data_IF_088844878686
#
_entry.id   IF_088844878686
#
_cell.length_a   1.000
_cell.length_b   1.000
_cell.length_c   1.000
_cell.angle_alpha   90.00
_cell.angle_beta   90.00
_cell.angle_gamma   90.00
#
_symmetry.space_group_name_H-M   'P 1'
#
loop_
_entity.id
_entity.type
_entity.pdbx_description
1 polymer ?
#
# COMPACT_ATOMS: atom_id res chain seq x y z
N UNK A 1 7.66 19.26 -30.33
CA UNK A 1 7.50 17.88 -30.06
C UNK A 1 7.15 18.09 -28.63
N UNK A 2 6.88 17.15 -28.27
CA UNK A 2 5.94 16.99 -26.76
C UNK A 2 7.23 16.42 -26.09
N UNK A 3 7.65 16.99 -24.83
CA UNK A 3 8.52 16.52 -24.32
C UNK A 3 8.37 15.46 -23.57
N UNK A 4 9.27 14.03 -23.58
CA UNK A 4 9.02 12.96 -23.04
C UNK A 4 9.23 13.05 -21.81
N UNK A 5 8.00 13.08 -20.60
CA UNK A 5 8.07 12.93 -19.16
C UNK A 5 8.85 11.62 -19.06
N UNK A 6 9.52 11.45 -17.96
CA UNK A 6 10.35 10.17 -17.37
C UNK A 6 9.23 9.23 -16.69
N UNK A 7 9.44 8.39 -16.00
CA UNK A 7 8.19 7.12 -15.82
C UNK A 7 8.07 7.48 -14.31
N UNK A 8 6.91 8.18 -13.75
CA UNK A 8 7.28 8.13 -12.29
C UNK A 8 6.46 7.06 -11.59
N UNK A 9 5.57 6.00 -12.08
CA UNK A 9 5.19 4.75 -11.57
C UNK A 9 6.51 4.17 -10.38
N UNK A 10 7.29 3.68 -10.53
CA UNK A 10 8.83 3.42 -10.00
C UNK A 10 8.64 3.47 -8.38
N UNK A 11 8.95 5.37 -8.69
CA UNK A 11 8.96 6.11 -7.35
C UNK A 11 7.72 5.67 -6.23
N UNK A 12 6.40 5.86 -6.89
CA UNK A 12 5.26 5.70 -5.83
C UNK A 12 5.33 3.66 -5.44
N UNK A 13 5.47 2.83 -6.77
CA UNK A 13 5.60 1.44 -6.18
C UNK A 13 6.76 1.19 -5.27
N UNK A 14 8.02 1.54 -5.03
CA UNK A 14 9.25 1.54 -4.39
C UNK A 14 8.66 2.52 -2.77
N UNK A 15 8.06 3.34 -3.21
CA UNK A 15 7.61 4.52 -1.66
C UNK A 15 6.60 3.02 -1.33
N UNK A 16 5.37 2.43 -1.82
CA UNK A 16 4.28 2.03 -1.56
C UNK A 16 4.95 0.40 -1.21
N UNK A 17 5.77 -0.14 -1.44
CA UNK A 17 6.21 -1.73 -1.81
C UNK A 17 7.25 -1.63 -0.49
N UNK A 18 7.86 -0.89 -0.47
CA UNK A 18 9.13 -0.72 1.14
C UNK A 18 8.74 -0.77 1.97
N UNK A 19 7.44 0.23 2.12
CA UNK A 19 6.99 0.93 3.69
C UNK A 19 6.40 0.19 4.14
N UNK A 20 5.50 -0.71 3.25
CA UNK A 20 4.24 -1.76 3.31
C UNK A 20 5.13 -3.29 4.29
N UNK A 21 5.98 -3.65 3.11
CA UNK A 21 7.11 -4.34 3.73
C UNK A 21 7.70 -3.99 5.02
N UNK A 22 8.12 -2.98 5.30
CA UNK A 22 8.74 -2.73 6.39
C UNK A 22 7.40 -2.98 7.47
N UNK A 23 6.64 -2.26 7.41
CA UNK A 23 5.35 -2.27 8.21
C UNK A 23 5.01 -4.19 8.67
N UNK A 24 4.66 -4.58 7.69
CA UNK A 24 4.45 -6.08 7.98
C UNK A 24 5.33 -7.11 8.65
N UNK A 25 6.35 -7.02 8.06
CA UNK A 25 7.92 -7.11 8.81
C UNK A 25 7.63 -7.29 10.22
N UNK A 26 7.70 -5.67 10.58
CA UNK A 26 8.24 -5.50 12.39
C UNK A 26 7.33 -5.15 12.74
N UNK A 27 5.52 -4.45 12.08
CA UNK A 27 4.50 -5.14 13.15
C UNK A 27 3.74 -5.82 13.28
N UNK A 28 3.26 -6.76 12.04
CA UNK A 28 2.40 -7.35 11.77
C UNK A 28 2.99 -9.16 12.14
N UNK A 29 4.02 -8.70 11.12
CA UNK A 29 4.77 -10.82 11.46
C UNK A 29 5.23 -11.15 13.16
N UNK A 30 6.20 -9.86 13.22
CA UNK A 30 6.97 -10.04 14.86
C UNK A 30 6.00 -9.77 15.91
N UNK A 31 4.66 -8.91 15.52
CA UNK A 31 3.55 -9.03 16.53
C UNK A 31 4.36 -7.56 17.56
N UNK A 32 5.40 -6.71 16.86
CA UNK A 32 5.96 -5.67 17.69
C UNK A 32 5.08 -4.22 17.06
N UNK A 33 4.81 -2.82 18.37
CA UNK A 33 4.11 -1.79 17.82
C UNK A 33 4.87 -1.45 16.75
N UNK A 34 3.68 -0.18 16.32
CA UNK A 34 4.07 0.48 15.31
C UNK A 34 5.34 1.35 15.70
N UNK A 35 6.51 1.35 15.37
CA UNK A 35 7.68 2.17 16.09
C UNK A 35 8.04 3.78 14.98
N UNK A 36 8.75 4.48 15.26
CA UNK A 36 9.32 5.84 14.80
C UNK A 36 9.66 5.53 13.76
N UNK A 37 10.53 4.14 13.36
CA UNK A 37 10.78 3.72 11.62
C UNK A 37 9.34 3.60 10.82
N UNK A 38 8.35 3.41 10.92
CA UNK A 38 7.39 2.62 9.88
C UNK A 38 6.26 3.80 10.27
N UNK A 39 6.57 4.71 11.43
CA UNK A 39 6.00 6.03 11.53
C UNK A 39 6.86 7.14 10.30
N UNK A 40 8.18 7.42 10.29
CA UNK A 40 8.70 8.11 9.46
C UNK A 40 9.04 7.46 7.69
N UNK A 41 8.89 6.18 7.81
CA UNK A 41 8.66 5.63 6.40
C UNK A 41 7.23 5.78 6.05
N UNK A 42 6.29 5.77 6.38
CA UNK A 42 4.51 6.42 6.02
C UNK A 42 4.31 7.61 5.62
N UNK A 43 4.97 8.66 6.52
CA UNK A 43 5.31 10.07 6.52
C UNK A 43 5.78 10.35 4.85
N UNK A 44 7.16 10.33 4.95
CA UNK A 44 8.20 10.27 3.84
C UNK A 44 8.28 9.77 2.65
N UNK A 45 7.82 8.44 2.56
CA UNK A 45 8.15 7.41 1.09
C UNK A 45 6.78 7.03 1.01
N UNK A 46 6.48 5.90 1.71
CA UNK A 46 4.72 5.58 1.24
C UNK A 46 4.19 6.50 1.43
N UNK A 47 4.03 8.06 1.91
CA UNK A 47 3.38 8.84 1.98
C UNK A 47 3.52 10.07 1.41
N UNK A 48 4.59 11.05 1.48
CA UNK A 48 5.05 11.96 0.46
C UNK A 48 5.42 11.68 -1.06
N UNK A 49 6.42 10.75 -0.83
CA UNK A 49 6.66 10.13 -2.33
C UNK A 49 5.96 9.83 -3.50
N UNK A 50 4.78 9.20 -2.58
CA UNK A 50 3.97 8.56 -3.37
C UNK A 50 2.71 9.51 -4.15
N UNK A 51 2.75 11.00 -3.14
CA UNK A 51 1.56 11.56 -3.20
C UNK A 51 2.60 12.64 -4.43
N UNK A 52 4.06 12.65 -4.80
CA UNK A 52 5.02 13.19 -5.49
C UNK A 52 4.46 12.74 -7.22
N UNK A 53 4.91 11.28 -6.70
CA UNK A 53 4.29 10.27 -7.94
C UNK A 53 2.80 10.14 -8.76
N UNK A 54 2.20 10.97 -8.11
CA UNK A 54 0.58 11.02 -8.16
C UNK A 54 0.45 12.37 -8.85
N UNK A 55 1.33 13.45 -8.21
CA UNK A 55 1.55 14.48 -9.22
C UNK A 55 2.04 14.45 -10.48
N UNK A 56 3.11 14.01 -10.73
CA UNK A 56 3.85 13.62 -12.01
C UNK A 56 2.89 13.39 -13.24
N UNK A 57 2.40 11.63 -12.36
CA UNK A 57 1.61 10.97 -13.08
C UNK A 57 0.50 11.92 -13.81
N UNK A 58 -0.25 12.74 -13.14
CA UNK A 58 -1.16 13.57 -13.73
C UNK A 58 -0.36 14.29 -14.64
N UNK A 59 0.48 15.00 -14.85
CA UNK A 59 1.55 15.51 -16.20
C UNK A 59 1.91 14.79 -17.22
N UNK A 60 1.62 13.53 -16.73
CA UNK A 60 1.92 12.46 -18.15
C UNK A 60 0.23 12.06 -18.44
N UNK A 61 -0.63 12.71 -17.46
CA UNK A 61 -1.94 12.35 -18.67
C UNK A 61 -2.30 10.96 -17.79
N UNK A 62 -1.74 10.36 -16.97
CA UNK A 62 -2.06 9.14 -16.12
C UNK A 62 -3.22 9.33 -15.05
N UNK A 63 -4.32 9.47 -15.24
CA UNK A 63 -5.32 9.45 -14.12
C UNK A 63 -5.58 8.01 -13.39
N UNK A 64 -5.29 6.58 -13.73
CA UNK A 64 -5.03 5.53 -13.01
C UNK A 64 -3.95 5.79 -12.01
N UNK A 65 -2.23 6.28 -12.33
CA UNK A 65 -1.61 6.09 -11.59
C UNK A 65 -1.57 7.69 -10.61
N UNK A 66 -2.28 8.54 -11.37
CA UNK A 66 -2.17 10.00 -10.31
C UNK A 66 -3.41 9.59 -8.87
N UNK A 67 -4.53 9.11 -9.22
CA UNK A 67 -5.78 8.87 -8.24
C UNK A 67 -5.06 7.14 -7.54
N UNK A 68 -4.22 6.42 -7.76
CA UNK A 68 -3.96 5.51 -6.68
C UNK A 68 -2.41 5.99 -5.92
N UNK A 69 -1.58 6.70 -7.17
CA UNK A 69 -0.33 7.08 -5.95
C UNK A 69 -0.62 7.97 -5.07
N UNK A 70 -1.59 9.31 -5.37
CA UNK A 70 -1.79 10.31 -4.60
C UNK A 70 -2.55 9.65 -3.55
N UNK A 71 -3.93 8.64 -3.64
CA UNK A 71 -4.90 8.20 -2.68
C UNK A 71 -4.13 7.42 -1.76
N UNK A 72 -2.72 6.50 -1.72
CA UNK A 72 -1.97 5.80 -1.51
C UNK A 72 -0.86 6.49 -0.32
N UNK A 73 -0.68 7.45 -1.30
CA UNK A 73 0.09 8.66 -0.11
C UNK A 73 -0.58 9.00 0.97
N UNK A 74 -1.77 9.13 0.58
CA UNK A 74 -2.50 10.00 1.63
C UNK A 74 -3.15 8.92 2.61
N UNK A 75 -3.26 7.73 2.19
CA UNK A 75 -3.39 6.73 3.04
C UNK A 75 -2.64 6.12 3.89
N UNK A 76 -0.92 6.26 3.52
CA UNK A 76 -0.19 6.52 5.27
C UNK A 76 0.29 7.30 5.55
N UNK A 77 -0.32 8.46 5.06
CA UNK A 77 -0.18 9.73 5.76
C UNK A 77 -1.59 9.82 7.00
N UNK A 78 -2.37 9.34 6.43
CA UNK A 78 -3.48 9.20 7.77
C UNK A 78 -3.36 7.82 8.82
N UNK A 79 -2.68 7.14 8.31
CA UNK A 79 -2.18 5.97 8.56
C UNK A 79 -0.78 6.48 9.63
N UNK A 80 -0.25 6.82 9.77
CA UNK A 80 1.19 7.59 10.49
C UNK A 80 0.22 8.34 11.63
N UNK A 81 -0.39 9.50 11.68
CA UNK A 81 -1.30 9.98 12.12
C UNK A 81 -2.09 9.36 13.20
N UNK A 82 -2.67 8.25 12.45
CA UNK A 82 -3.50 7.72 13.76
C UNK A 82 -2.67 6.98 14.76
N UNK A 83 -1.30 6.38 14.50
CA UNK A 83 -0.87 5.72 14.94
C UNK A 83 0.41 6.39 16.46
N UNK A 84 0.30 8.03 15.72
CA UNK A 84 0.85 9.04 16.51
C UNK A 84 0.02 9.76 17.24
N UNK A 85 -1.16 9.81 17.63
CA UNK A 85 -2.39 10.54 18.05
C UNK A 85 -1.80 10.51 19.65
N UNK A 86 -1.94 9.20 20.01
CA UNK A 86 -0.97 9.11 21.78
C UNK A 86 -0.78 9.45 22.07
N UNK A 87 0.48 10.28 21.13
CA UNK A 87 1.88 11.34 21.69
C UNK A 87 1.59 12.63 21.69
N UNK A 88 0.80 12.86 20.33
CA UNK A 88 0.64 15.04 20.41
C UNK A 88 -0.31 15.01 20.81
N UNK A 89 -1.36 14.41 21.17
CA UNK A 89 -2.63 14.98 21.54
C UNK A 89 -3.37 14.46 22.39
N UNK A 90 -3.31 14.98 23.91
CA UNK A 90 -3.88 14.45 25.11
C UNK A 90 -5.58 14.41 25.35
N UNK A 91 -5.84 15.08 23.94
CA UNK A 91 -7.82 15.21 24.42
C UNK A 91 -8.70 14.88 22.86
N UNK A 92 -7.80 13.87 22.17
CA UNK A 92 -8.66 13.08 20.85
C UNK A 92 -9.31 11.67 21.65
N UNK A 93 -10.71 11.58 21.09
CA UNK A 93 -11.04 9.99 21.68
C UNK A 93 -10.32 8.57 21.00
N UNK A 94 -9.62 7.74 21.79
CA UNK A 94 -8.76 7.20 21.03
C UNK A 94 -9.39 6.40 19.95
N UNK A 95 -8.82 5.80 19.46
CA UNK A 95 -8.94 4.64 17.86
C UNK A 95 -9.58 4.00 18.06
N UNK A 96 -10.86 3.20 17.77
CA UNK A 96 -12.09 2.72 18.49
C UNK A 96 -11.42 1.25 17.28
N UNK A 97 -11.85 -0.30 17.78
CA UNK A 97 -11.57 -1.50 16.74
C UNK A 97 -12.80 -1.36 14.98
N UNK A 98 -13.94 -0.44 16.20
CA UNK A 98 -14.95 -0.34 14.69
C UNK A 98 -14.25 0.92 13.84
N UNK A 99 -13.54 1.77 14.12
CA UNK A 99 -12.79 2.55 12.94
C UNK A 99 -12.34 2.34 12.51
N UNK A 100 -11.43 1.52 13.03
CA UNK A 100 -10.26 0.58 12.33
C UNK A 100 -11.07 0.01 11.08
N UNK A 101 -11.47 -1.01 11.86
CA UNK A 101 -12.40 -1.98 10.58
C UNK A 101 -12.82 -1.04 9.03
N UNK A 102 -13.98 -0.17 10.04
CA UNK A 102 -14.20 0.83 8.76
C UNK A 102 -13.38 1.13 7.76
N UNK A 103 -12.51 1.47 8.47
CA UNK A 103 -11.10 2.38 7.63
C UNK A 103 -10.29 1.53 6.77
N UNK A 104 -10.35 0.09 7.09
CA UNK A 104 -9.71 -0.69 6.30
C UNK A 104 -10.66 -1.34 5.22
N UNK A 105 -11.47 -1.70 5.71
CA UNK A 105 -12.82 -2.07 4.57
C UNK A 105 -13.12 -0.74 3.64
N UNK A 106 -13.21 0.51 3.90
CA UNK A 106 -13.38 1.15 2.61
C UNK A 106 -12.59 1.47 1.71
N UNK A 107 -10.51 1.68 2.19
CA UNK A 107 -9.45 0.97 1.66
C UNK A 107 -9.85 -0.27 1.08
N UNK A 108 -9.87 -1.46 1.66
CA UNK A 108 -10.18 -2.36 0.36
C UNK A 108 -11.17 -2.33 -0.48
N UNK A 109 -12.37 -1.59 -0.19
CA UNK A 109 -13.39 -1.30 -1.69
C UNK A 109 -12.48 -0.22 -2.88
N UNK A 110 -12.55 0.22 -2.12
CA UNK A 110 -10.99 1.31 -3.19
C UNK A 110 -10.34 0.90 -3.97
N UNK A 111 -9.36 -0.14 -2.92
CA UNK A 111 -8.47 -1.01 -4.23
C UNK A 111 -9.29 -1.95 -5.04
N UNK A 112 -9.79 -2.85 -4.15
CA UNK A 112 -10.83 -3.64 -5.34
C UNK A 112 -11.36 -3.17 -6.59
N UNK A 113 -12.13 -1.79 -6.53
CA UNK A 113 -12.18 -1.00 -7.69
C UNK A 113 -11.26 -0.62 -8.80
N UNK A 114 -9.68 -0.32 -7.90
CA UNK A 114 -8.56 0.04 -8.85
C UNK A 114 -8.25 -1.14 -9.28
N UNK A 115 -8.44 -2.07 -8.74
CA UNK A 115 -7.63 -3.79 -9.52
C UNK A 115 -8.47 -3.75 -10.75
N UNK A 116 -9.75 -3.19 -10.76
CA UNK A 116 -10.40 -3.62 -12.10
C UNK A 116 -9.98 -2.77 -12.99
N UNK A 117 -9.67 -1.74 -12.57
CA UNK A 117 -8.76 -0.67 -13.45
C UNK A 117 -7.10 -1.52 -14.19
N UNK A 118 -6.74 -2.39 -13.57
CA UNK A 118 -5.33 -3.09 -14.06
C UNK A 118 -5.43 -4.19 -15.19
N UNK A 119 -7.03 -4.25 -15.29
CA UNK A 119 -7.35 -5.80 -15.90
C UNK A 119 -6.80 -5.78 -17.20
N UNK A 120 -6.51 -4.79 -18.07
CA UNK A 120 -5.81 -4.04 -19.29
C UNK A 120 -4.40 -3.81 -19.67
N UNK A 121 -3.65 -3.96 -18.09
CA UNK A 121 -2.56 -3.93 -18.05
C UNK A 121 -1.11 -4.73 -18.00
N UNK A 122 -0.69 -4.83 -17.33
CA UNK A 122 0.30 -6.08 -16.92
C UNK A 122 -0.01 -6.95 -15.67
N UNK A 123 0.74 -8.41 -15.77
CA UNK A 123 0.08 -9.08 -14.65
C UNK A 123 0.55 -8.70 -13.43
N UNK A 124 1.92 -8.25 -13.69
CA UNK A 124 2.62 -7.83 -11.96
C UNK A 124 1.47 -6.73 -11.44
N UNK A 125 1.02 -5.76 -12.10
CA UNK A 125 0.36 -5.00 -11.27
C UNK A 125 -1.34 -5.61 -11.15
N UNK A 126 -1.41 -6.20 -11.70
CA UNK A 126 -3.08 -7.10 -11.29
C UNK A 126 -2.49 -7.70 -10.27
N UNK A 127 -1.43 -8.38 -9.65
CA UNK A 127 -0.91 -9.03 -8.85
C UNK A 127 -0.71 -7.99 -7.48
N UNK A 128 -0.60 -7.12 -7.73
CA UNK A 128 -0.22 -6.24 -6.62
C UNK A 128 -1.31 -5.53 -6.43
N UNK A 129 -2.26 -4.95 -7.07
CA UNK A 129 -3.73 -4.78 -6.85
C UNK A 129 -4.03 -5.76 -6.21
N UNK A 130 -4.70 -7.00 -6.47
CA UNK A 130 -5.18 -8.14 -6.07
C UNK A 130 -4.81 -8.41 -4.95
N UNK A 131 -3.42 -8.41 -4.45
CA UNK A 131 -2.64 -8.94 -2.98
C UNK A 131 -3.38 -7.71 -2.07
N UNK A 132 -2.95 -7.03 -2.74
CA UNK A 132 -3.36 -5.16 -1.97
C UNK A 132 -4.72 -5.51 -1.04
N UNK A 133 -5.98 -5.46 -2.15
CA UNK A 133 -7.51 -5.15 -1.70
C UNK A 133 -7.67 -6.53 -0.45
N UNK A 134 -6.66 -7.88 -0.87
CA UNK A 134 -6.70 -8.84 -0.08
C UNK A 134 -6.38 -8.74 1.59
N UNK A 135 -5.24 -7.90 1.84
CA UNK A 135 -4.78 -7.24 2.66
C UNK A 135 -5.37 -6.54 3.52
N UNK A 136 -6.07 -5.34 2.81
CA UNK A 136 -6.88 -4.67 3.58
C UNK A 136 -7.88 -5.48 4.32
N UNK A 137 -8.73 -6.06 3.50
CA UNK A 137 -9.79 -7.14 3.68
C UNK A 137 -9.56 -7.83 4.95
N UNK A 138 -8.42 -8.42 5.05
CA UNK A 138 -7.33 -9.57 6.45
C UNK A 138 -7.85 -8.45 7.34
N UNK A 139 -6.99 -6.84 7.13
CA UNK A 139 -7.22 -6.21 8.19
C UNK A 139 -8.69 -5.83 8.85
N UNK A 140 -9.27 -5.60 7.85
CA UNK A 140 -10.73 -5.45 8.35
C UNK A 140 -11.52 -6.32 9.24
N UNK A 141 -11.26 -7.36 8.73
CA UNK A 141 -11.84 -8.95 9.12
C UNK A 141 -10.56 -9.07 10.85
N UNK A 142 -9.50 -8.67 10.77
CA UNK A 142 -8.91 -8.63 12.07
C UNK A 142 -9.33 -7.87 13.05
N UNK A 143 -9.91 -6.19 12.84
CA UNK A 143 -10.32 -5.47 13.69
C UNK A 143 -11.88 -5.64 13.82
N UNK A 144 -12.76 -6.22 12.98
CA UNK A 144 -14.06 -6.44 13.22
C UNK A 144 -14.48 -7.93 14.39
N UNK A 145 -13.09 -8.75 14.32
CA UNK A 145 -13.13 -9.75 15.34
C UNK A 145 -13.08 -8.93 16.78
N UNK A 146 -12.08 -8.13 16.58
CA UNK A 146 -11.77 -7.44 17.99
C UNK A 146 -12.92 -6.59 18.29
N UNK A 147 -13.66 -6.13 17.54
CA UNK A 147 -14.55 -5.40 17.70
C UNK A 147 -16.08 -5.88 18.62
N UNK A 148 -16.77 -6.82 17.92
CA UNK A 148 -17.86 -7.64 18.11
C UNK A 148 -17.49 -8.92 18.66
N UNK A 149 -15.74 -9.44 19.16
CA UNK A 149 -16.20 -10.42 20.12
C UNK A 149 -15.43 -10.28 21.03
N UNK A 150 -15.32 -11.19 22.17
CA UNK A 150 -14.31 -10.71 23.52
C UNK A 150 -13.03 -11.44 23.27
N UNK A 151 -12.73 -10.98 21.87
CA UNK A 151 -11.23 -11.83 21.84
C UNK A 151 -10.06 -10.27 22.06
N UNK A 152 -8.83 -10.72 22.82
CA UNK A 152 -7.96 -9.67 22.73
C UNK A 152 -7.00 -9.80 22.12
N UNK A 153 -6.32 -9.38 21.35
CA UNK A 153 -5.01 -8.89 20.29
C UNK A 153 -3.82 -9.71 20.36
N UNK A 154 -3.89 -10.76 21.73
CA UNK A 154 -3.21 -11.55 21.56
C UNK A 154 -3.81 -13.11 20.95
N UNK A 155 -4.84 -12.79 21.32
CA UNK A 155 -5.99 -14.42 20.92
C UNK A 155 -5.74 -14.30 18.96
N UNK A 156 -5.21 -13.04 18.01
CA UNK A 156 -4.94 -13.51 17.39
C UNK A 156 -3.87 -13.09 16.63
N UNK A 157 -2.92 -13.74 17.13
CA UNK A 157 -1.78 -13.59 16.90
C UNK A 157 -1.29 -14.32 15.52
N UNK A 158 -1.80 -15.42 15.51
CA UNK A 158 -1.55 -16.41 14.43
C UNK A 158 -2.03 -15.98 12.86
N UNK A 159 -3.28 -15.23 13.62
CA UNK A 159 -3.61 -14.25 12.18
C UNK A 159 -3.16 -13.28 11.88
N UNK A 160 -2.70 -12.58 12.88
CA UNK A 160 -2.25 -11.29 12.83
C UNK A 160 -0.49 -11.25 11.83
N UNK A 161 0.20 -12.41 12.06
CA UNK A 161 1.28 -13.41 11.78
C UNK A 161 1.16 -13.77 10.31
N UNK A 162 -0.41 -14.04 9.50
CA UNK A 162 -0.47 -14.49 8.27
C UNK A 162 -0.97 -13.05 7.34
N UNK A 163 -1.68 -12.25 8.31
CA UNK A 163 -1.82 -10.90 7.51
C UNK A 163 -0.04 -10.20 7.01
N UNK A 164 0.92 -10.32 8.01
CA UNK A 164 2.32 -9.77 7.65
C UNK A 164 2.90 -10.73 6.54
N UNK A 165 2.68 -11.29 6.41
CA UNK A 165 3.44 -12.54 5.56
C UNK A 165 2.75 -12.11 4.20
N UNK A 166 1.18 -12.11 4.13
CA UNK A 166 0.46 -11.04 2.79
C UNK A 166 0.78 -9.91 2.73
N UNK A 167 0.93 -9.39 3.48
CA UNK A 167 1.52 -7.62 3.30
C UNK A 167 3.10 -8.03 2.95
N UNK A 168 3.77 -8.38 3.81
CA UNK A 168 5.28 -9.01 3.00
C UNK A 168 5.11 -9.20 1.60
N UNK A 169 4.37 -10.03 0.71
CA UNK A 169 4.22 -10.66 -0.30
C UNK A 169 3.82 -9.43 -1.25
N UNK A 170 2.61 -8.76 -0.88
CA UNK A 170 2.24 -7.61 -1.63
C UNK A 170 3.31 -6.93 -1.92
N UNK A 171 3.91 -6.06 -0.73
CA UNK A 171 5.14 -5.06 -0.95
C UNK A 171 5.94 -5.33 -1.59
N UNK A 172 7.13 -7.02 -1.66
CA UNK A 172 7.39 -7.22 -2.70
C UNK A 172 7.04 -7.40 -3.80
N UNK A 173 5.78 -7.44 -3.91
CA UNK A 173 5.26 -7.54 -5.31
C UNK A 173 5.55 -5.94 -6.36
N UNK A 174 5.22 -5.11 -5.83
CA UNK A 174 5.54 -3.95 -5.82
C UNK A 174 6.94 -3.39 -6.08
N UNK A 175 7.57 -3.57 -5.51
CA UNK A 175 9.48 -3.84 -5.24
C UNK A 175 9.64 -4.53 -6.67
N UNK A 176 9.10 -5.21 -6.80
CA UNK A 176 9.65 -6.44 -8.14
C UNK A 176 8.54 -5.09 -9.37
N UNK A 177 7.94 -4.85 -9.69
CA UNK A 177 7.48 -4.01 -10.34
C UNK A 177 8.23 -2.81 -10.86
N UNK A 178 8.27 -2.20 -10.14
CA UNK A 178 9.11 -0.95 -9.92
C UNK A 178 10.31 -1.32 -10.62
N UNK A 179 11.25 -1.88 -9.84
CA UNK A 179 12.61 -2.21 -10.31
C UNK A 179 12.40 -2.64 -11.64
N UNK A 180 11.93 -3.87 -12.18
CA UNK A 180 11.46 -3.88 -13.29
C UNK A 180 11.09 -3.30 -14.14
N UNK A 181 10.25 -2.24 -13.98
CA UNK A 181 9.84 -0.88 -14.99
C UNK A 181 11.38 -0.14 -15.14
N UNK A 182 12.31 0.39 -14.46
CA UNK A 182 13.25 0.94 -14.31
C UNK A 182 14.72 0.33 -14.59
N UNK A 183 14.74 -1.27 -14.62
CA UNK A 183 15.15 -1.49 -15.36
C UNK A 183 15.12 -2.09 -17.03
N UNK A 184 13.96 -2.39 -16.89
CA UNK A 184 13.60 -2.20 -18.74
C UNK A 184 13.38 -1.18 -18.87
N UNK A 185 13.56 0.05 -18.30
CA UNK A 185 13.29 0.82 -19.61
C UNK A 185 15.17 1.62 -19.73
N UNK A 186 15.55 1.53 -18.66
CA UNK A 186 17.34 1.95 -18.62
C UNK A 186 18.11 1.16 -19.94
N UNK A 187 17.52 -0.33 -19.87
CA UNK A 187 18.20 -0.89 -21.01
C UNK A 187 17.87 -1.17 -22.60
N UNK A 188 16.23 -0.98 -22.37
CA UNK A 188 15.72 -0.58 -23.82
C UNK A 188 15.08 -2.06 -23.96
N UNK A 189 15.35 -3.13 -22.97
CA UNK A 189 15.00 -4.55 -23.51
C UNK A 189 14.33 -4.67 -22.37
N UNK A 190 13.24 -6.13 -22.31
CA UNK A 190 13.02 -7.00 -21.08
C UNK A 190 13.81 -7.56 -20.45
N UNK A 191 14.28 -6.95 -19.54
CA UNK A 191 14.95 -7.43 -18.33
C UNK A 191 14.61 -8.48 -17.42
N UNK A 192 13.56 -7.73 -16.48
CA UNK A 192 12.54 -8.51 -15.66
C UNK A 192 10.92 -8.28 -16.71
N UNK A 193 10.35 -9.92 -16.50
CA UNK A 193 8.82 -10.05 -17.23
C UNK A 193 8.04 -9.42 -16.28
N UNK A 194 6.77 -8.55 -16.64
CA UNK A 194 6.19 -7.89 -16.15
C UNK A 194 4.98 -8.36 -16.54
N UNK A 195 4.93 -9.09 -17.97
CA UNK A 195 3.40 -10.04 -18.48
C UNK A 195 2.49 -9.03 -18.57
N UNK A 196 2.84 -8.34 -19.91
CA UNK A 196 1.66 -7.12 -20.52
C UNK A 196 0.58 -8.39 -21.07
N UNK A 197 -0.69 -7.62 -20.70
CA UNK A 197 -2.00 -8.66 -21.38
C UNK A 197 -1.65 -7.50 -22.67
N UNK A 198 -2.02 -9.20 -23.89
CA UNK A 198 -2.33 -8.80 -25.42
C UNK A 198 -3.52 -7.79 -25.09
N UNK A 199 -3.27 -6.74 -26.01
CA UNK A 199 -4.34 -5.70 -26.54
C UNK A 199 -5.10 -6.57 -27.07
N UNK A 200 -6.59 -6.97 -26.67
CA UNK A 200 -8.40 -7.37 -27.63
C UNK A 200 -8.84 -5.81 -28.56
#
# INVERSE_FOLDING_TARGET
>A
MSEKLANAAPLGLLGFGITTVLLNFIHNFRLTPVDGVIIGMGLFYGGLAQVIAGIMEYKRGNTFGTVAFTSYGLFWWSFAFINTQSVIIYSYSSTTSESLMAYFFMWGLFTLCMFFGTLKKNRAIQFVFASLFILFFLLAAKFAILAYTSMISTDLNLFTQIIGIEGIICGLSAVYLAIAEILNEAEGRTVLPICPVAAQ
#
